data_IF_999318739248
#
_entry.id   IF_999318739248
#
_cell.length_a   1.000
_cell.length_b   1.000
_cell.length_c   1.000
_cell.angle_alpha   90.00
_cell.angle_beta   90.00
_cell.angle_gamma   90.00
#
_symmetry.space_group_name_H-M   'P 1'
#
loop_
_entity.id
_entity.type
_entity.pdbx_description
1 polymer ?
#
# COMPACT_ATOMS: atom_id res chain seq x y z
N UNK A 1 12.90 3.23 -2.68
CA UNK A 1 13.41 2.31 -2.93
C UNK A 1 13.51 0.85 -1.94
N UNK A 2 13.28 -0.01 -3.00
CA UNK A 2 12.48 -1.50 -1.81
C UNK A 2 13.88 -2.09 -0.88
N UNK A 3 13.61 -2.70 0.36
CA UNK A 3 14.58 -2.70 1.24
C UNK A 3 14.83 -4.34 0.77
N UNK A 4 15.81 -4.74 1.37
CA UNK A 4 15.90 -6.30 1.09
C UNK A 4 15.91 -7.00 2.04
N UNK A 5 14.86 -8.19 2.40
CA UNK A 5 14.95 -8.99 3.49
C UNK A 5 15.11 -10.19 3.36
N UNK A 6 15.84 -10.64 4.40
CA UNK A 6 16.11 -12.08 4.22
C UNK A 6 15.23 -13.21 5.16
N UNK A 7 14.96 -14.45 4.94
CA UNK A 7 13.73 -15.18 5.18
C UNK A 7 14.33 -16.14 4.67
N UNK A 8 13.80 -17.68 5.75
CA UNK A 8 13.98 -18.97 4.83
C UNK A 8 12.40 -19.31 4.34
N UNK A 9 12.79 -20.15 3.39
CA UNK A 9 11.35 -20.84 2.97
C UNK A 9 10.72 -21.59 3.46
N UNK A 10 9.37 -21.12 4.15
CA UNK A 10 8.55 -21.74 4.78
C UNK A 10 8.29 -23.69 4.34
N UNK A 11 8.58 -24.03 3.08
CA UNK A 11 8.62 -25.05 2.38
C UNK A 11 9.76 -25.83 2.54
N UNK A 12 11.10 -25.28 2.35
CA UNK A 12 12.16 -26.33 2.20
C UNK A 12 13.19 -25.73 2.93
N UNK A 13 13.00 -24.58 3.75
CA UNK A 13 14.03 -24.02 4.80
C UNK A 13 15.35 -23.29 4.02
N UNK A 14 15.06 -23.11 2.40
CA UNK A 14 16.55 -22.12 2.12
C UNK A 14 16.47 -20.98 2.36
N UNK A 15 17.36 -20.27 1.92
CA UNK A 15 17.38 -18.78 2.07
C UNK A 15 16.73 -18.36 0.55
N UNK A 16 16.18 -17.27 1.11
CA UNK A 16 15.38 -16.27 0.16
C UNK A 16 15.81 -15.05 0.75
N UNK A 17 15.71 -14.17 -0.48
CA UNK A 17 16.03 -12.36 -0.59
C UNK A 17 14.53 -12.14 -0.90
N UNK A 18 13.57 -11.10 0.06
CA UNK A 18 12.74 -10.95 -0.79
C UNK A 18 12.87 -9.02 -0.35
N UNK A 19 11.78 -8.40 -0.95
CA UNK A 19 12.16 -7.14 -1.04
C UNK A 19 10.86 -6.98 0.41
N UNK A 20 11.01 -5.98 0.84
CA UNK A 20 10.19 -4.91 2.00
C UNK A 20 8.99 -5.15 1.57
N UNK A 21 8.36 -4.77 0.56
CA UNK A 21 6.91 -4.28 0.17
C UNK A 21 6.24 -5.78 -0.53
N UNK A 22 6.84 -6.94 -0.64
CA UNK A 22 6.78 -8.06 -1.48
C UNK A 22 5.73 -8.80 0.01
N UNK A 23 4.40 -9.19 -0.65
CA UNK A 23 3.04 -10.45 -0.52
C UNK A 23 3.68 -11.55 -0.99
N UNK A 24 4.25 -11.79 -1.99
CA UNK A 24 4.15 -12.81 -2.78
C UNK A 24 6.16 -13.12 -3.42
N UNK A 25 6.34 -14.41 -2.87
CA UNK A 25 7.59 -14.65 -3.63
C UNK A 25 7.12 -16.28 -4.19
N UNK A 26 8.31 -16.61 -5.28
CA UNK A 26 8.46 -17.82 -5.42
C UNK A 26 9.72 -18.33 -4.86
N UNK A 27 9.96 -19.40 -4.81
CA UNK A 27 11.25 -20.16 -4.13
C UNK A 27 12.14 -20.65 -5.15
N UNK A 28 13.13 -20.00 -5.19
CA UNK A 28 14.35 -20.16 -6.41
C UNK A 28 14.65 -21.34 -6.10
N UNK A 29 14.72 -22.24 -5.10
CA UNK A 29 15.21 -23.43 -4.56
C UNK A 29 13.57 -24.72 -5.18
N UNK A 30 12.44 -25.07 -4.35
CA UNK A 30 11.30 -25.50 -4.38
C UNK A 30 10.35 -25.36 -5.63
N UNK A 31 10.56 -24.08 -5.86
CA UNK A 31 9.66 -23.42 -6.74
C UNK A 31 8.23 -23.21 -6.54
N UNK A 32 8.34 -23.40 -5.15
CA UNK A 32 7.15 -23.27 -4.71
C UNK A 32 6.32 -21.75 -4.76
N UNK A 33 5.16 -21.05 -4.83
CA UNK A 33 4.69 -19.54 -4.72
C UNK A 33 4.64 -19.88 -3.51
N UNK A 34 4.14 -18.71 -2.83
CA UNK A 34 4.26 -18.03 -1.51
C UNK A 34 3.57 -16.92 -1.44
N UNK A 35 2.74 -16.75 -0.28
CA UNK A 35 2.03 -15.22 0.15
C UNK A 35 2.93 -15.29 1.52
N UNK A 36 3.09 -13.89 1.39
CA UNK A 36 3.29 -13.41 3.15
C UNK A 36 2.57 -13.00 3.66
N UNK A 37 1.86 -13.64 4.96
CA UNK A 37 0.58 -12.97 5.51
C UNK A 37 1.24 -12.10 6.86
N UNK A 38 1.10 -10.75 6.98
CA UNK A 38 1.32 -10.08 7.85
C UNK A 38 0.00 -9.10 8.99
N UNK A 39 -0.18 -10.59 9.76
CA UNK A 39 -1.36 -9.66 10.48
C UNK A 39 -1.33 -8.71 11.75
N UNK A 40 -0.20 -8.42 12.16
CA UNK A 40 0.42 -7.34 13.35
C UNK A 40 1.23 -6.00 12.26
N UNK A 41 1.23 -6.43 10.95
CA UNK A 41 2.06 -5.41 10.49
C UNK A 41 3.53 -6.04 9.88
N UNK A 42 4.60 -5.95 8.93
CA UNK A 42 5.71 -6.29 8.85
C UNK A 42 6.66 -5.80 9.61
N UNK A 43 7.23 -6.77 10.00
CA UNK A 43 8.30 -6.54 11.02
C UNK A 43 9.85 -7.23 10.82
N UNK A 44 10.90 -5.96 11.03
CA UNK A 44 12.11 -6.22 10.74
C UNK A 44 12.85 -5.88 11.41
N UNK A 45 14.52 -6.15 11.49
CA UNK A 45 15.29 -5.82 12.60
C UNK A 45 16.32 -5.58 11.88
N UNK A 46 17.09 -4.81 12.06
CA UNK A 46 18.56 -4.26 11.76
C UNK A 46 19.31 -5.32 11.68
N UNK A 47 19.61 -5.67 10.57
CA UNK A 47 21.23 -7.02 11.30
C UNK A 47 21.89 -5.88 12.06
N UNK A 48 22.99 -7.23 13.19
CA UNK A 48 23.71 -6.97 14.12
C UNK A 48 24.94 -7.40 13.61
N UNK A 49 26.15 -6.29 13.56
CA UNK A 49 27.23 -6.39 12.97
C UNK A 49 28.01 -8.01 13.51
N UNK A 50 29.01 -8.28 12.34
CA UNK A 50 29.63 -9.59 12.64
C UNK A 50 30.27 -10.20 13.55
N UNK A 51 30.43 -9.16 14.60
CA UNK A 51 31.06 -9.23 15.84
C UNK A 51 30.69 -10.33 16.69
N UNK A 52 29.07 -10.37 16.76
CA UNK A 52 28.28 -11.21 18.06
C UNK A 52 27.53 -12.01 18.29
N UNK A 53 28.30 -13.26 17.70
CA UNK A 53 27.89 -14.37 17.51
C UNK A 53 27.64 -14.99 18.98
N UNK A 54 29.04 -14.06 19.82
CA UNK A 54 29.12 -14.51 21.61
C UNK A 54 28.37 -14.13 22.60
N UNK A 55 27.85 -13.07 22.10
CA UNK A 55 26.96 -12.63 23.28
C UNK A 55 25.58 -12.09 23.28
N UNK A 56 24.83 -12.92 22.63
CA UNK A 56 23.52 -12.85 22.75
C UNK A 56 23.09 -12.41 23.80
N UNK A 57 23.31 -11.98 24.92
CA UNK A 57 22.38 -11.84 26.46
C UNK A 57 22.31 -10.04 26.13
N UNK A 58 21.15 -10.04 26.64
CA UNK A 58 20.73 -8.72 27.03
C UNK A 58 20.88 -7.83 25.51
N UNK A 59 19.99 -8.13 23.72
CA UNK A 59 19.90 -7.40 23.33
C UNK A 59 18.23 -7.14 23.28
N UNK A 60 17.85 -5.54 23.10
CA UNK A 60 16.56 -5.27 23.13
C UNK A 60 16.02 -4.74 21.87
N UNK A 61 15.35 -4.60 21.33
CA UNK A 61 15.09 -4.26 19.94
C UNK A 61 14.04 -2.93 19.78
N UNK A 62 14.63 -1.61 19.52
CA UNK A 62 13.95 -0.40 19.69
C UNK A 62 12.97 0.22 18.24
N UNK A 63 11.53 -0.11 18.72
CA UNK A 63 10.87 0.00 17.28
C UNK A 63 11.33 1.71 16.62
N UNK A 64 11.20 1.05 15.41
CA UNK A 64 11.17 1.94 14.40
C UNK A 64 9.94 2.01 13.54
N UNK A 65 9.26 3.18 12.95
CA UNK A 65 7.83 2.77 11.75
C UNK A 65 8.91 3.52 10.62
N UNK A 66 8.79 2.61 9.54
CA UNK A 66 9.30 3.00 8.40
C UNK A 66 7.34 3.63 7.47
N UNK A 67 7.33 4.65 6.95
CA UNK A 67 6.17 5.23 6.17
C UNK A 67 6.83 5.48 4.96
N UNK A 68 5.80 4.50 4.00
CA UNK A 68 6.67 4.75 2.55
C UNK A 68 5.47 5.11 1.44
N UNK A 69 5.13 6.13 0.99
CA UNK A 69 3.88 6.08 -0.33
C UNK A 69 3.30 7.09 -0.30
N UNK A 70 2.43 7.77 -1.33
CA UNK A 70 1.83 8.76 -1.38
C UNK A 70 0.66 10.01 -0.41
N UNK A 71 1.23 10.73 -0.58
CA UNK A 71 0.01 11.56 0.72
C UNK A 71 -0.62 12.60 -0.57
N UNK A 72 -1.89 12.61 -0.45
CA UNK A 72 -2.36 13.49 -1.10
C UNK A 72 -3.50 14.30 0.07
N UNK A 73 -3.26 15.74 -0.43
CA UNK A 73 -4.30 17.06 0.62
C UNK A 73 -4.61 17.70 -0.13
N UNK A 74 -5.84 18.04 0.44
CA UNK A 74 -6.99 18.69 -0.30
C UNK A 74 -6.99 19.86 0.79
N UNK A 75 -6.35 20.90 0.24
CA UNK A 75 -6.56 22.38 1.14
C UNK A 75 -6.56 23.23 0.20
N UNK A 76 -7.65 24.38 0.81
CA UNK A 76 -8.26 25.39 -0.22
C UNK A 76 -8.77 25.11 -1.19
N UNK A 77 -8.63 25.08 -2.42
CA UNK A 77 -8.96 24.65 -3.61
C UNK A 77 -7.69 23.93 -4.15
N UNK A 78 -7.06 23.63 -3.80
CA UNK A 78 -6.25 22.39 -4.42
C UNK A 78 -6.07 21.11 -4.07
N UNK A 79 -5.51 19.96 -4.78
CA UNK A 79 -5.30 18.51 -4.61
C UNK A 79 -3.66 18.70 -5.10
N UNK A 80 -3.08 18.91 -3.84
CA UNK A 80 -1.40 18.61 -3.42
C UNK A 80 -0.94 17.39 -3.19
N UNK A 81 -0.24 16.49 -3.72
CA UNK A 81 0.58 15.10 -3.53
C UNK A 81 1.91 15.20 -3.58
N UNK A 82 2.34 14.45 -2.28
CA UNK A 82 3.95 14.14 -2.43
C UNK A 82 4.10 12.81 -2.18
N UNK A 83 5.80 12.14 -2.47
CA UNK A 83 5.77 10.62 -1.63
C UNK A 83 6.54 11.07 -0.59
N UNK A 84 6.30 10.75 0.73
CA UNK A 84 7.23 10.33 1.46
C UNK A 84 7.67 8.98 1.49
N UNK A 85 9.17 8.95 2.24
CA UNK A 85 9.95 7.86 2.84
C UNK A 85 10.88 8.50 3.92
N UNK A 86 10.44 7.37 5.25
CA UNK A 86 10.54 8.43 6.43
C UNK A 86 10.50 6.75 7.36
N UNK A 87 11.57 7.10 8.47
CA UNK A 87 11.73 6.25 9.58
C UNK A 87 11.72 7.09 10.33
N UNK A 88 10.45 6.79 11.61
CA UNK A 88 10.16 7.63 12.55
C UNK A 88 10.16 6.99 13.95
N UNK A 89 11.21 6.79 14.99
CA UNK A 89 10.99 6.39 16.30
C UNK A 89 9.43 6.20 17.07
N UNK A 90 9.41 5.26 17.10
CA UNK A 90 8.27 4.19 17.80
C UNK A 90 8.42 4.82 19.27
N UNK A 91 9.80 4.95 20.22
CA UNK A 91 9.64 4.73 21.33
C UNK A 91 9.81 6.26 22.30
N UNK A 92 9.19 6.73 22.80
CA UNK A 92 9.75 8.45 23.47
C UNK A 92 10.05 8.45 24.77
N UNK A 93 10.04 7.67 25.61
CA UNK A 93 10.68 7.41 27.13
C UNK A 93 12.11 7.44 27.03
N UNK A 94 13.02 7.46 25.77
CA UNK A 94 14.00 7.39 25.97
C UNK A 94 14.99 8.13 24.30
N UNK A 95 15.84 9.26 24.80
CA UNK A 95 16.73 10.17 23.57
C UNK A 95 16.80 9.40 22.75
N UNK A 96 16.61 8.75 21.14
CA UNK A 96 17.03 7.65 20.67
C UNK A 96 17.31 8.61 19.34
N UNK A 97 18.02 8.40 18.21
CA UNK A 97 18.17 9.04 16.95
C UNK A 97 16.57 9.30 16.41
N UNK A 98 16.27 10.27 15.77
CA UNK A 98 14.99 10.37 15.43
C UNK A 98 14.74 9.63 14.35
N UNK A 99 15.46 9.24 13.25
CA UNK A 99 15.05 7.92 12.40
C UNK A 99 16.55 7.37 12.43
N UNK A 100 16.41 5.88 11.25
CA UNK A 100 17.58 4.93 10.99
C UNK A 100 18.24 5.27 9.84
N UNK A 101 17.88 6.68 9.50
CA UNK A 101 18.51 7.21 8.12
C UNK A 101 18.69 6.56 7.16
N UNK A 102 20.11 6.55 6.12
CA UNK A 102 20.01 5.56 5.50
C UNK A 102 20.26 3.99 5.77
N UNK A 103 20.38 3.46 6.65
CA UNK A 103 20.73 2.00 7.53
C UNK A 103 20.18 0.91 7.13
N UNK A 104 18.97 0.95 6.81
CA UNK A 104 17.88 0.06 6.07
C UNK A 104 17.77 0.07 4.68
N UNK A 105 18.53 1.10 3.85
CA UNK A 105 18.59 0.79 2.87
C UNK A 105 20.09 0.31 2.45
N UNK A 106 21.25 0.54 3.09
CA UNK A 106 22.50 0.49 3.25
C UNK A 106 22.91 -1.52 3.45
N UNK A 107 21.56 -2.06 4.14
CA UNK A 107 21.51 -3.61 4.79
C UNK A 107 20.32 -4.30 4.43
N UNK A 108 20.68 -5.58 4.61
CA UNK A 108 19.38 -6.88 4.40
C UNK A 108 18.99 -6.70 6.18
N UNK A 109 17.53 -6.77 6.03
CA UNK A 109 17.15 -6.52 7.04
C UNK A 109 16.79 -8.00 7.19
N UNK A 110 16.63 -8.52 8.52
CA UNK A 110 15.83 -9.48 8.96
C UNK A 110 14.36 -9.79 9.50
N UNK A 111 13.86 -10.45 8.75
CA UNK A 111 12.38 -10.67 9.10
C UNK A 111 12.31 -11.31 10.64
N UNK A 112 11.71 -10.78 11.55
CA UNK A 112 11.15 -10.34 12.81
C UNK A 112 10.65 -12.47 13.29
N UNK A 113 11.52 -12.77 14.06
CA UNK A 113 10.64 -14.31 14.02
C UNK A 113 10.41 -14.75 15.20
N UNK A 114 10.06 -15.70 15.75
CA UNK A 114 10.21 -15.93 17.51
C UNK A 114 11.35 -16.67 17.62
N UNK A 115 12.38 -15.62 18.74
CA UNK A 115 13.30 -15.93 19.74
C UNK A 115 12.64 -15.95 20.91
N UNK A 116 12.91 -16.92 21.84
CA UNK A 116 12.53 -16.74 22.94
C UNK A 116 13.21 -15.74 23.94
N UNK A 117 14.86 -15.59 23.28
CA UNK A 117 15.61 -14.54 24.63
C UNK A 117 15.48 -12.76 23.80
N UNK A 118 14.76 -12.85 22.95
CA UNK A 118 14.65 -11.42 22.32
C UNK A 118 13.66 -10.65 22.70
N UNK A 119 14.08 -9.21 23.29
CA UNK A 119 13.00 -8.34 23.98
C UNK A 119 12.86 -7.02 23.22
N UNK A 120 11.45 -6.57 23.38
CA UNK A 120 11.19 -5.39 22.39
C UNK A 120 10.89 -4.77 23.10
N UNK A 121 10.76 -3.58 22.78
CA UNK A 121 10.30 -1.75 23.44
C UNK A 121 9.03 -2.04 22.68
N UNK A 122 8.11 -1.37 23.77
CA UNK A 122 6.51 -0.89 22.86
C UNK A 122 6.81 0.19 22.32
N UNK A 123 5.70 0.27 21.28
CA UNK A 123 4.97 1.82 20.65
C UNK A 123 4.99 2.93 21.09
N UNK A 124 5.12 3.48 21.77
CA UNK A 124 4.54 4.31 22.67
C UNK A 124 3.68 6.09 22.25
N UNK A 125 3.84 5.46 20.64
CA UNK A 125 3.28 6.97 19.47
C UNK A 125 2.59 5.87 18.62
N UNK A 126 1.67 6.88 18.51
CA UNK A 126 0.15 6.26 17.75
C UNK A 126 0.88 6.08 16.19
N UNK A 127 0.33 4.90 15.85
CA UNK A 127 0.81 5.05 13.80
C UNK A 127 0.43 6.07 13.57
N UNK A 128 -1.42 6.87 13.59
CA UNK A 128 -1.57 7.73 13.09
C UNK A 128 -0.97 8.51 12.94
N UNK A 129 -0.31 9.09 14.47
CA UNK A 129 0.46 10.64 14.69
C UNK A 129 1.81 10.17 14.12
N UNK A 130 2.53 9.25 13.41
CA UNK A 130 3.53 8.93 12.89
C UNK A 130 3.10 9.75 11.35
N UNK A 131 1.98 8.88 10.98
CA UNK A 131 1.67 9.13 9.65
C UNK A 131 1.40 10.96 9.49
N UNK A 132 0.88 11.73 10.81
CA UNK A 132 0.16 12.54 10.41
C UNK A 132 2.20 13.63 10.70
N UNK A 133 2.91 13.31 11.42
CA UNK A 133 4.33 13.99 11.46
C UNK A 133 4.77 13.68 10.14
N UNK A 134 4.89 12.48 9.00
CA UNK A 134 5.25 12.16 8.28
C UNK A 134 4.39 13.46 7.06
N UNK A 135 3.51 13.63 7.11
CA UNK A 135 3.11 14.66 6.04
C UNK A 135 3.26 15.94 6.70
N UNK A 136 3.84 15.81 8.01
CA UNK A 136 4.24 17.71 8.26
C UNK A 136 5.84 17.78 7.47
N UNK A 137 6.31 16.45 7.84
CA UNK A 137 7.93 17.01 7.29
C UNK A 137 8.38 17.23 6.15
N UNK A 138 7.24 16.97 5.45
CA UNK A 138 6.68 17.30 4.18
C UNK A 138 6.42 18.46 3.56
N UNK A 139 6.78 19.77 4.52
CA UNK A 139 6.42 21.00 4.23
C UNK A 139 5.14 21.38 3.47
N UNK A 140 4.04 20.81 3.38
CA UNK A 140 2.56 20.38 2.71
C UNK A 140 2.00 21.26 3.72
N UNK A 141 1.71 20.87 5.22
CA UNK A 141 0.79 22.53 5.59
C UNK A 141 1.61 23.17 6.00
N UNK A 142 2.52 23.78 5.42
CA UNK A 142 3.66 25.22 5.63
C UNK A 142 3.03 26.51 4.41
N UNK A 143 2.10 25.70 3.24
CA UNK A 143 2.27 26.52 1.94
C UNK A 143 0.87 27.71 2.46
N UNK A 144 0.62 27.92 3.98
CA UNK A 144 -0.51 29.10 4.14
C UNK A 144 -1.51 28.68 4.44
N UNK A 145 -2.21 29.66 5.95
CA UNK A 145 -3.30 29.88 6.78
C UNK A 145 -4.37 28.75 5.84
N UNK A 146 -4.57 28.06 4.97
CA UNK A 146 -5.59 27.31 4.30
C UNK A 146 -5.84 26.25 4.97
N UNK A 147 -6.87 26.00 5.66
CA UNK A 147 -7.90 25.00 5.93
C UNK A 147 -7.91 23.70 5.23
N UNK A 148 -7.01 22.49 5.75
CA UNK A 148 -7.42 21.02 5.58
C UNK A 148 -8.26 20.78 5.50
N UNK A 149 -8.79 20.35 4.30
CA UNK A 149 -10.33 19.46 4.16
C UNK A 149 -10.37 18.11 4.05
N UNK A 150 -8.81 17.50 3.54
CA UNK A 150 -9.29 16.06 3.11
C UNK A 150 -7.58 15.55 3.18
N UNK A 151 -7.26 14.35 3.91
CA UNK A 151 -5.85 14.05 3.73
C UNK A 151 -5.97 12.26 3.66
N UNK A 152 -5.44 12.33 2.47
CA UNK A 152 -5.03 10.26 1.81
C UNK A 152 -3.94 9.93 1.86
N UNK A 153 -4.09 8.61 2.09
CA UNK A 153 -2.56 8.29 2.05
C UNK A 153 -3.03 7.01 0.75
N UNK A 154 -2.19 6.78 0.09
CA UNK A 154 -2.44 5.88 -1.06
C UNK A 154 -1.07 5.21 -1.71
N UNK A 155 -1.24 4.41 -1.23
CA UNK A 155 0.11 3.30 -2.04
C UNK A 155 1.38 3.37 -0.85
N UNK A 156 -0.03 3.13 -0.11
CA UNK A 156 1.37 3.20 1.62
C UNK A 156 2.09 1.75 2.12
N UNK A 157 3.18 1.72 2.59
CA UNK A 157 3.97 0.61 3.08
C UNK A 157 3.77 1.33 4.14
N UNK A 158 3.59 0.47 5.85
CA UNK A 158 3.71 0.17 7.03
C UNK A 158 4.67 -1.03 7.34
N UNK A 159 5.95 -0.46 7.88
CA UNK A 159 6.96 -1.45 7.95
C UNK A 159 7.47 -0.72 9.84
N UNK A 160 7.68 -1.97 10.36
CA UNK A 160 8.43 -2.14 11.62
C UNK A 160 10.02 -1.83 11.71
N UNK A 161 10.61 -1.20 11.92
CA UNK A 161 12.01 -1.57 11.79
C UNK A 161 12.33 -1.74 13.18
N UNK A 162 13.15 -2.82 13.48
CA UNK A 162 13.70 -2.72 15.27
C UNK A 162 15.39 -2.34 15.10
N UNK A 163 15.99 -1.58 16.21
CA UNK A 163 17.39 -1.18 15.80
C UNK A 163 17.62 -2.45 17.63
N UNK A 164 18.68 -3.08 16.92
CA UNK A 164 19.07 -3.82 17.89
C UNK A 164 20.08 -3.07 19.32
N UNK A 165 19.57 -2.52 20.51
CA UNK A 165 20.79 -2.08 21.42
C UNK A 165 21.24 -2.90 22.47
N UNK A 166 22.11 -2.58 22.79
CA UNK A 166 22.70 -3.35 23.87
C UNK A 166 22.88 -2.47 25.45
N UNK A 167 22.79 -2.69 26.44
CA UNK A 167 22.81 -1.91 27.31
C UNK A 167 23.81 -2.76 28.78
N UNK A 168 24.77 -1.74 28.49
CA UNK A 168 25.77 -1.89 30.07
C UNK A 168 25.81 -1.50 31.42
N UNK A 169 25.01 -1.54 32.36
CA UNK A 169 25.00 -0.31 32.99
C UNK A 169 23.68 0.51 32.30
N UNK A 170 24.74 1.63 32.76
CA UNK A 170 23.35 2.86 32.17
C UNK A 170 23.91 3.30 30.61
N UNK A 171 25.06 2.86 30.15
CA UNK A 171 25.38 2.77 29.17
C UNK A 171 24.99 2.10 27.89
N UNK A 172 24.28 3.05 26.68
CA UNK A 172 23.30 2.24 25.76
C UNK A 172 24.37 2.39 24.71
N UNK A 173 24.58 0.74 23.64
CA UNK A 173 25.37 0.93 22.59
C UNK A 173 23.95 0.64 21.19
N UNK A 174 24.18 1.01 20.03
CA UNK A 174 23.93 0.63 18.90
C UNK A 174 24.65 -0.60 18.66
N UNK A 175 23.70 -1.67 18.29
CA UNK A 175 24.49 -3.09 18.10
C UNK A 175 24.52 -3.37 16.59
N UNK A 176 24.18 -2.07 15.77
CA UNK A 176 24.54 -2.00 14.73
C UNK A 176 26.03 -1.64 14.03
N UNK A 177 26.57 -0.16 14.74
CA UNK A 177 27.48 0.17 14.74
C UNK A 177 28.78 0.55 15.64
N UNK A 178 28.22 -0.20 17.12
CA UNK A 178 28.67 -0.05 18.56
C UNK A 178 29.28 1.01 18.54
N UNK A 179 28.16 2.51 18.30
CA UNK A 179 28.48 3.73 18.67
C UNK A 179 27.52 3.73 19.83
N UNK A 180 28.14 4.47 21.07
CA UNK A 180 27.41 5.29 22.19
C UNK A 180 26.25 5.72 22.12
N UNK A 181 24.74 5.40 22.73
CA UNK A 181 23.56 6.10 22.82
C UNK A 181 23.53 6.80 23.75
N UNK A 182 22.78 8.00 23.81
CA UNK A 182 22.11 8.46 25.08
C UNK A 182 21.76 7.27 26.60
N UNK A 183 22.44 7.83 27.53
CA UNK A 183 22.54 6.65 28.54
C UNK A 183 20.95 6.41 28.99
N UNK A 184 21.16 5.26 29.30
CA UNK A 184 19.75 5.00 29.87
C UNK A 184 19.61 5.53 31.50
N UNK A 185 18.13 5.70 31.98
CA UNK A 185 17.99 6.16 33.34
C UNK A 185 18.46 5.42 34.54
N UNK A 186 18.17 4.18 33.95
CA UNK A 186 18.70 3.24 35.31
C UNK A 186 19.40 2.45 34.05
N UNK A 187 20.22 1.27 35.13
CA UNK A 187 20.65 -0.02 34.35
C UNK A 187 19.85 -1.26 34.14
N UNK A 188 18.56 -1.43 34.76
CA UNK A 188 17.43 -2.27 34.59
C UNK A 188 16.43 -1.60 33.22
N UNK A 189 16.41 -0.49 32.77
CA UNK A 189 15.69 0.57 32.35
C UNK A 189 15.24 -0.07 30.92
N UNK A 190 15.78 -0.64 30.00
CA UNK A 190 15.42 -1.51 29.00
C UNK A 190 14.90 -2.92 29.46
N UNK A 191 15.07 -3.47 30.22
CA UNK A 191 14.48 -4.84 31.13
C UNK A 191 13.35 -4.36 31.35
N UNK A 192 12.89 -3.55 32.01
CA UNK A 192 11.23 -3.16 32.78
C UNK A 192 10.65 -2.83 32.00
N UNK A 193 11.36 -1.63 30.69
CA UNK A 193 10.43 -1.59 29.13
C UNK A 193 10.00 -2.44 28.32
N UNK A 194 10.70 -3.30 28.36
CA UNK A 194 10.65 -3.93 27.08
C UNK A 194 9.64 -5.37 27.71
N UNK A 195 9.52 -6.04 26.21
CA UNK A 195 8.57 -7.42 26.51
C UNK A 195 9.00 -8.22 25.71
N UNK A 196 8.26 -9.76 26.02
CA UNK A 196 8.89 -10.87 24.74
C UNK A 196 8.41 -10.84 23.87
N UNK A 197 8.54 -11.30 22.57
CA UNK A 197 8.28 -11.63 21.25
C UNK A 197 6.65 -11.97 21.51
N UNK A 198 5.68 -11.29 20.93
CA UNK A 198 4.07 -11.69 20.42
C UNK A 198 4.37 -12.31 19.33
N UNK A 199 3.54 -13.44 19.82
CA UNK A 199 3.21 -14.39 18.35
C UNK A 199 2.41 -13.82 17.33
N UNK A 200 1.28 -12.72 17.70
CA UNK A 200 0.84 -12.14 16.63
C UNK A 200 1.77 -11.36 15.71
N UNK A 201 2.90 -10.94 15.91
CA UNK A 201 3.71 -10.28 15.18
C UNK A 201 4.76 -11.19 13.93
N UNK A 202 4.70 -12.64 14.11
CA UNK A 202 4.87 -13.98 13.33
C UNK A 202 4.40 -13.36 11.96
N UNK A 203 4.86 -13.50 10.77
CA UNK A 203 4.80 -13.45 9.32
C UNK A 203 4.29 -14.62 9.23
N UNK A 204 2.98 -15.18 8.79
CA UNK A 204 2.47 -16.66 8.09
C UNK A 204 3.33 -16.64 6.89
N UNK A 205 3.16 -17.81 6.38
CA UNK A 205 2.94 -17.74 4.58
C UNK A 205 1.99 -19.10 4.54
N UNK A 206 1.20 -18.67 3.61
CA UNK A 206 0.11 -19.59 2.58
C UNK A 206 0.78 -19.89 1.70
N UNK A 207 0.57 -21.49 0.99
CA UNK A 207 0.81 -21.43 -0.56
C UNK A 207 -0.09 -20.70 -1.42
N UNK A 208 0.44 -20.41 -2.38
CA UNK A 208 -0.53 -19.95 -3.74
C UNK A 208 -1.20 -20.62 -3.96
N UNK A 209 -2.26 -21.27 -3.16
CA UNK A 209 -3.22 -22.16 -4.11
C UNK A 209 -4.26 -21.53 -3.81
N UNK A 210 -5.45 -21.42 -4.95
CA UNK A 210 -6.89 -21.20 -4.77
C UNK A 210 -7.62 -22.03 -4.00
N UNK A 211 -8.01 -20.76 -2.92
CA UNK A 211 -8.94 -22.00 -2.11
C UNK A 211 -10.41 -22.66 -2.74
N UNK A 212 -10.64 -22.67 -3.60
CA UNK A 212 -11.60 -23.30 -4.58
C UNK A 212 -11.48 -24.02 -5.17
N UNK A 213 -10.77 -24.52 -5.82
CA UNK A 213 -10.30 -25.44 -6.81
C UNK A 213 -8.62 -26.29 -6.95
N UNK A 214 -7.68 -25.51 -5.72
CA UNK A 214 -6.58 -25.64 -5.52
C UNK A 214 -5.34 -25.49 -6.60
N UNK A 215 -6.05 -24.78 -7.74
CA UNK A 215 -4.44 -24.30 -8.81
C UNK A 215 -4.11 -23.70 -7.99
N UNK A 216 -2.80 -23.35 -8.90
CA UNK A 216 -1.44 -22.52 -8.21
C UNK A 216 -1.74 -21.26 -9.07
N UNK A 217 -2.32 -20.22 -7.99
CA UNK A 217 -2.30 -18.44 -8.35
C UNK A 217 -0.90 -18.00 -8.24
N UNK A 218 -0.85 -17.15 -9.13
CA UNK A 218 -0.07 -16.63 -10.20
C UNK A 218 0.06 -14.84 -9.49
N UNK A 219 1.37 -14.44 -9.36
CA UNK A 219 1.57 -13.16 -8.64
C UNK A 219 2.86 -12.75 -8.75
N UNK A 220 3.13 -11.73 -8.61
CA UNK A 220 4.72 -11.09 -8.81
C UNK A 220 4.79 -10.19 -7.30
N UNK A 221 6.01 -10.32 -6.56
CA UNK A 221 6.10 -9.28 -5.25
C UNK A 221 5.02 -8.66 -4.57
N UNK A 222 4.77 -7.71 -4.96
CA UNK A 222 3.79 -6.72 -3.94
C UNK A 222 2.40 -7.27 -4.49
N UNK A 223 1.95 -8.15 -4.82
CA UNK A 223 0.70 -8.49 -5.72
C UNK A 223 -0.11 -8.94 -4.30
N UNK A 224 -1.81 -7.98 -4.04
CA UNK A 224 -2.19 -8.57 -3.23
C UNK A 224 -3.71 -8.41 -3.61
N UNK A 225 -4.19 -8.96 -5.01
CA UNK A 225 -5.11 -9.46 -5.33
C UNK A 225 -5.08 -10.15 -6.65
N UNK A 226 -5.38 -11.19 -6.50
CA UNK A 226 -5.14 -12.06 -8.08
C UNK A 226 -6.28 -13.05 -8.40
N UNK A 227 -6.87 -13.32 -9.74
CA UNK A 227 -8.01 -13.80 -10.52
C UNK A 227 -6.60 -15.25 -10.57
N UNK A 228 -7.66 -16.46 -9.95
CA UNK A 228 -7.48 -17.58 -10.32
C UNK A 228 -7.43 -18.24 -11.75
N UNK A 229 -6.12 -18.56 -12.84
CA UNK A 229 -6.60 -19.09 -14.07
C UNK A 229 -7.36 -20.20 -14.41
N UNK A 230 -7.87 -20.58 -13.41
CA UNK A 230 -8.50 -21.97 -13.73
C UNK A 230 -10.18 -22.64 -13.51
N UNK A 231 -10.67 -21.46 -12.51
CA UNK A 231 -12.07 -21.28 -11.56
C UNK A 231 -12.66 -20.31 -11.86
N UNK A 232 -12.10 -19.22 -12.54
CA UNK A 232 -12.67 -17.62 -12.64
C UNK A 232 -13.29 -17.14 -11.35
N UNK A 233 -12.40 -17.79 -10.26
CA UNK A 233 -12.34 -16.49 -8.82
C UNK A 233 -11.44 -15.71 -8.52
N UNK A 234 -11.17 -14.82 -7.93
CA UNK A 234 -10.40 -13.93 -7.50
C UNK A 234 -10.64 -13.83 -5.97
N UNK A 235 -8.94 -13.74 -5.54
CA UNK A 235 -8.87 -13.54 -4.30
C UNK A 235 -7.97 -12.88 -3.86
N UNK A 236 -8.44 -11.59 -2.75
CA UNK A 236 -7.35 -10.90 -1.63
C UNK A 236 -6.66 -11.02 -1.01
N UNK A 237 -5.41 -11.25 -0.92
CA UNK A 237 -4.89 -11.34 0.63
C UNK A 237 -4.98 -9.99 1.68
N UNK A 238 -5.47 -11.03 2.51
CA UNK A 238 -5.96 -10.07 4.02
C UNK A 238 -5.09 -10.71 5.35
N UNK A 239 -4.96 -10.10 6.08
CA UNK A 239 -4.56 -10.23 7.56
C UNK A 239 -5.04 -11.70 7.88
N UNK A 240 -5.88 -12.55 7.12
CA UNK A 240 -6.85 -13.66 7.77
C UNK A 240 -6.18 -14.71 6.89
N UNK A 241 -6.13 -14.56 5.48
CA UNK A 241 -5.07 -15.53 4.42
C UNK A 241 -5.94 -14.72 3.37
N UNK A 242 -6.45 -15.81 2.54
CA UNK A 242 -7.10 -14.87 1.04
C UNK A 242 -8.72 -15.32 1.38
N UNK A 243 -9.11 -14.11 0.91
CA UNK A 243 -10.61 -14.18 0.74
C UNK A 243 -10.86 -13.68 -0.61
N UNK A 244 -11.81 -14.41 -0.78
CA UNK A 244 -12.67 -14.33 -2.05
C UNK A 244 -13.22 -12.84 -2.36
N UNK A 245 -13.12 -12.25 -3.90
CA UNK A 245 -13.64 -11.26 -4.20
C UNK A 245 -14.23 -11.18 -5.45
N UNK A 246 -14.95 -9.86 -5.55
CA UNK A 246 -15.99 -9.87 -6.86
C UNK A 246 -15.06 -9.37 -7.85
N UNK A 247 -15.28 -9.82 -9.01
CA UNK A 247 -14.18 -9.52 -10.12
C UNK A 247 -14.69 -9.42 -11.76
N UNK A 248 -14.36 -8.32 -12.72
CA UNK A 248 -15.19 -8.95 -13.30
C UNK A 248 -13.71 -7.97 -14.59
N UNK A 249 -14.01 -8.17 -16.02
CA UNK A 249 -13.20 -7.64 -17.11
C UNK A 249 -13.88 -7.10 -18.14
N UNK A 250 -12.97 -6.02 -18.73
CA UNK A 250 -13.25 -5.82 -19.71
C UNK A 250 -13.64 -6.23 -21.27
N UNK A 251 -13.86 -5.49 -22.24
CA UNK A 251 -13.95 -6.46 -23.60
C UNK A 251 -12.50 -6.14 -24.35
N UNK A 252 -11.69 -7.05 -25.25
CA UNK A 252 -10.99 -6.46 -25.82
C UNK A 252 -10.81 -7.40 -27.18
N UNK A 253 -10.55 -6.49 -28.39
CA UNK A 253 -10.37 -7.70 -29.35
C UNK A 253 -8.68 -8.00 -29.54
N UNK A 254 -7.95 -7.26 -28.99
CA UNK A 254 -6.52 -6.88 -29.03
C UNK A 254 -6.09 -7.98 -27.80
N UNK A 255 -5.30 -9.51 -29.32
CA UNK A 255 -5.21 -11.02 -27.86
C UNK A 255 -3.64 -10.56 -28.07
N UNK A 256 -2.91 -9.60 -27.81
CA UNK A 256 -1.76 -8.79 -27.09
C UNK A 256 -1.53 -8.04 -25.77
N UNK A 257 -3.39 -7.81 -25.89
CA UNK A 257 -3.44 -5.92 -24.83
C UNK A 257 -3.00 -6.37 -23.06
N UNK A 258 -2.63 -5.49 -22.43
CA UNK A 258 -1.99 -5.16 -21.36
C UNK A 258 -3.74 -5.34 -20.29
N UNK A 259 -3.66 -6.27 -19.62
CA UNK A 259 -4.77 -5.73 -18.59
C UNK A 259 -4.29 -5.51 -17.32
N UNK A 260 -4.79 -4.32 -17.03
CA UNK A 260 -4.40 -3.44 -16.27
C UNK A 260 -5.37 -3.43 -15.20
N UNK A 261 -5.34 -3.71 -13.36
CA UNK A 261 -6.52 -3.88 -12.59
C UNK A 261 -6.63 -2.54 -12.58
N UNK A 262 -7.96 -2.60 -11.57
CA UNK A 262 -9.10 -0.90 -11.36
C UNK A 262 -9.59 -1.95 -9.76
N UNK A 263 -10.04 -0.94 -9.00
CA UNK A 263 -11.10 -1.11 -8.29
C UNK A 263 -12.37 -0.27 -8.97
N UNK A 264 -13.35 -1.10 -9.17
CA UNK A 264 -14.24 -0.40 -9.31
C UNK A 264 -15.31 -0.02 -8.27
N UNK A 265 -15.70 0.94 -7.52
CA UNK A 265 -16.84 1.36 -6.19
C UNK A 265 -17.40 2.14 -6.55
N UNK A 266 -19.10 1.60 -6.83
CA UNK A 266 -20.08 1.87 -6.63
C UNK A 266 -20.93 2.47 -5.51
N UNK A 267 -21.05 3.84 -5.76
CA UNK A 267 -21.57 4.51 -4.28
C UNK A 267 -22.36 6.05 -4.54
N UNK A 268 -23.52 5.93 -3.59
CA UNK A 268 -23.69 7.41 -3.45
C UNK A 268 -22.86 8.25 -2.74
N UNK A 269 -23.55 9.65 -3.18
CA UNK A 269 -22.80 10.65 -1.92
C UNK A 269 -24.36 11.54 -1.69
N UNK A 270 -24.91 11.26 -0.77
CA UNK A 270 -26.22 12.51 -0.46
C UNK A 270 -25.79 13.43 -0.43
N UNK A 271 -24.44 13.94 -0.02
CA UNK A 271 -24.63 15.52 0.81
C UNK A 271 -24.57 16.36 -0.60
N UNK A 272 -24.22 15.77 -1.74
CA UNK A 272 -23.88 16.52 -3.05
C UNK A 272 -25.08 15.92 -4.22
N UNK A 273 -26.28 14.80 -3.27
CA UNK A 273 -27.29 14.52 -4.55
C UNK A 273 -26.39 13.40 -5.03
N UNK A 274 -25.80 12.57 -5.52
CA UNK A 274 -25.34 12.06 -6.04
C UNK A 274 -25.09 10.37 -6.33
N UNK A 275 -26.22 9.96 -6.66
CA UNK A 275 -26.90 8.83 -7.02
C UNK A 275 -26.42 8.20 -8.11
N UNK A 276 -26.13 8.73 -9.19
CA UNK A 276 -25.80 8.16 -10.83
C UNK A 276 -24.64 8.80 -11.44
N UNK A 277 -24.33 8.25 -12.24
CA UNK A 277 -23.52 9.42 -12.99
C UNK A 277 -23.46 10.69 -13.82
N UNK A 278 -24.76 10.92 -14.08
CA UNK A 278 -25.03 11.79 -14.34
C UNK A 278 -25.06 13.38 -13.61
N UNK A 279 -25.61 12.83 -12.30
CA UNK A 279 -25.38 13.73 -10.86
C UNK A 279 -23.94 13.87 -10.60
N UNK A 280 -23.15 13.24 -10.92
CA UNK A 280 -21.42 13.34 -10.98
C UNK A 280 -21.22 14.41 -12.12
N UNK A 281 -21.42 13.97 -12.68
CA UNK A 281 -21.09 15.06 -14.48
C UNK A 281 -21.72 16.10 -13.95
N UNK A 282 -22.90 16.46 -13.54
CA UNK A 282 -23.23 17.72 -13.26
C UNK A 282 -23.13 18.57 -12.13
N UNK A 283 -22.75 17.68 -10.97
CA UNK A 283 -22.19 18.44 -9.90
C UNK A 283 -20.88 19.13 -9.83
N UNK A 284 -20.04 18.14 -10.44
CA UNK A 284 -18.48 18.36 -10.71
C UNK A 284 -17.92 19.32 -12.05
N UNK A 285 -19.68 19.44 -12.92
CA UNK A 285 -19.67 20.56 -13.73
C UNK A 285 -18.74 20.19 -15.47
N UNK A 286 -18.32 19.43 -15.42
CA UNK A 286 -17.89 18.45 -16.07
C UNK A 286 -18.46 18.91 -18.03
N UNK A 287 -17.77 18.82 -18.63
CA UNK A 287 -17.70 19.58 -20.04
C UNK A 287 -18.32 18.38 -21.12
N UNK A 288 -19.61 17.97 -21.33
CA UNK A 288 -20.62 16.95 -22.15
C UNK A 288 -20.20 16.91 -23.34
N UNK A 289 -19.05 15.53 -24.02
CA UNK A 289 -18.98 16.21 -24.92
C UNK A 289 -19.80 14.10 -25.76
N UNK A 290 -20.59 14.30 -26.58
CA UNK A 290 -21.24 13.04 -26.81
C UNK A 290 -22.19 12.59 -26.39
N UNK A 291 -23.26 13.28 -25.47
CA UNK A 291 -24.21 13.42 -25.28
C UNK A 291 -24.79 13.25 -23.28
N UNK A 292 -25.90 13.29 -22.81
CA UNK A 292 -25.82 13.15 -21.35
C UNK A 292 -25.58 11.68 -21.18
N UNK A 293 -25.10 11.51 -19.76
CA UNK A 293 -24.94 10.21 -19.57
C UNK A 293 -26.64 9.20 -18.83
N UNK A 294 -26.61 8.24 -19.27
CA UNK A 294 -27.74 7.93 -18.93
C UNK A 294 -28.33 8.10 -16.96
N UNK A 295 -29.53 7.99 -16.96
CA UNK A 295 -29.59 8.33 -15.76
C UNK A 295 -30.10 7.22 -14.69
N UNK A 296 -29.99 6.01 -15.45
CA UNK A 296 -30.21 4.94 -14.63
C UNK A 296 -28.65 3.95 -14.24
N UNK A 297 -27.82 4.93 -14.67
CA UNK A 297 -26.26 4.21 -14.17
C UNK A 297 -25.95 5.07 -13.47
N UNK A 298 -25.86 3.84 -11.81
CA UNK A 298 -24.96 3.87 -11.03
C UNK A 298 -23.49 4.95 -11.14
N UNK A 299 -23.60 5.96 -10.13
CA UNK A 299 -21.72 6.54 -10.12
C UNK A 299 -20.84 5.19 -9.63
N UNK A 300 -20.13 5.30 -10.23
CA UNK A 300 -18.54 4.43 -10.41
C UNK A 300 -17.54 5.09 -10.34
N UNK A 301 -16.56 4.72 -8.91
CA UNK A 301 -15.29 5.39 -9.14
C UNK A 301 -14.31 4.35 -9.71
N UNK A 302 -13.11 4.71 -10.71
CA UNK A 302 -12.41 3.66 -11.42
C UNK A 302 -11.12 3.99 -11.01
N UNK A 303 -10.69 3.33 -9.78
CA UNK A 303 -9.19 3.75 -9.29
C UNK A 303 -7.98 2.86 -9.68
N UNK A 304 -7.03 3.00 -9.89
CA UNK A 304 -5.79 2.16 -10.30
C UNK A 304 -5.66 1.22 -8.73
N UNK A 305 -5.78 -0.44 -9.09
CA UNK A 305 -5.46 -1.29 -8.21
C UNK A 305 -3.78 -1.26 -8.08
N UNK A 306 -3.44 -0.80 -8.69
CA UNK A 306 -1.59 -0.65 -8.69
C UNK A 306 -0.83 0.76 -8.64
N UNK A 307 0.31 0.62 -8.07
CA UNK A 307 0.89 1.59 -7.76
C UNK A 307 1.77 2.59 -8.94
N UNK A 308 0.96 3.70 -8.62
CA UNK A 308 2.02 4.54 -9.75
C UNK A 308 2.25 6.07 -9.35
N UNK A 309 3.10 6.81 -9.64
CA UNK A 309 3.24 8.37 -9.36
C UNK A 309 2.13 8.82 -9.34
N UNK A 310 2.06 9.84 -7.55
CA UNK A 310 0.89 10.50 -7.71
C UNK A 310 -0.19 11.20 -8.40
N UNK A 311 0.65 11.80 -9.34
CA UNK A 311 0.06 12.79 -10.33
C UNK A 311 -0.97 12.11 -11.02
N UNK A 312 -0.06 10.66 -11.60
CA UNK A 312 -0.64 9.37 -12.66
C UNK A 312 -1.75 9.21 -12.14
N UNK A 313 -1.46 8.36 -11.08
CA UNK A 313 -2.76 8.16 -10.13
C UNK A 313 -3.44 8.31 -10.26
N UNK A 314 -3.95 10.05 -9.79
CA UNK A 314 -4.66 11.46 -9.69
C UNK A 314 -5.45 11.27 -10.92
N UNK A 315 -4.56 11.33 -12.21
CA UNK A 315 -4.97 11.77 -13.68
C UNK A 315 -5.90 10.41 -13.91
N UNK A 316 -5.43 9.18 -14.06
CA UNK A 316 -5.69 7.83 -14.11
C UNK A 316 -6.85 7.74 -13.82
N UNK A 317 -7.20 7.53 -12.05
CA UNK A 317 -8.19 7.80 -11.35
C UNK A 317 -9.51 8.83 -12.37
N UNK A 318 -9.16 10.05 -12.26
CA UNK A 318 -10.25 11.05 -12.26
C UNK A 318 -10.55 10.35 -13.78
N UNK A 319 -9.79 10.52 -14.95
CA UNK A 319 -10.27 10.09 -16.55
C UNK A 319 -10.77 8.67 -16.18
N UNK A 320 -11.19 8.19 -15.82
CA UNK A 320 -11.36 6.43 -16.06
C UNK A 320 -12.69 6.47 -15.44
N UNK A 321 -12.67 7.42 -13.97
CA UNK A 321 -14.24 7.62 -13.33
C UNK A 321 -14.82 8.45 -14.50
N UNK A 322 -14.53 9.37 -15.00
CA UNK A 322 -15.30 10.27 -16.57
C UNK A 322 -15.71 9.37 -17.39
N UNK A 323 -14.89 8.58 -17.55
CA UNK A 323 -15.18 7.51 -18.81
C UNK A 323 -16.20 5.93 -18.70
N UNK A 324 -16.79 6.11 -17.71
CA UNK A 324 -17.50 4.81 -16.99
C UNK A 324 -18.41 4.54 -18.06
N UNK A 325 -18.78 5.09 -18.59
CA UNK A 325 -20.32 4.78 -19.35
C UNK A 325 -19.76 4.29 -20.72
N UNK A 326 -18.20 4.45 -21.04
CA UNK A 326 -17.97 3.40 -22.39
C UNK A 326 -17.04 2.48 -21.89
N UNK A 327 -16.96 1.94 -20.97
CA UNK A 327 -16.57 0.93 -20.62
C UNK A 327 -17.37 -0.62 -20.60
N UNK A 328 -17.47 -0.98 -21.11
CA UNK A 328 -18.32 -2.38 -21.08
C UNK A 328 -17.49 -3.68 -20.57
N UNK A 329 -17.78 -3.89 -19.32
CA UNK A 329 -17.48 -5.21 -18.66
C UNK A 329 -18.18 -6.47 -18.25
N UNK A 330 -17.33 -7.56 -18.73
CA UNK A 330 -18.27 -8.59 -18.41
C UNK A 330 -17.98 -9.18 -16.96
N UNK A 331 -18.98 -10.12 -16.90
CA UNK A 331 -18.82 -10.94 -15.63
C UNK A 331 -17.15 -11.96 -15.73
N UNK A 332 -16.27 -12.03 -15.23
CA UNK A 332 -14.92 -12.48 -14.96
C UNK A 332 -15.51 -13.84 -16.20
N UNK A 333 -14.12 -14.13 -16.83
CA UNK A 333 -14.01 -15.54 -18.01
C UNK A 333 -12.92 -15.21 -18.63
N UNK A 334 -12.01 -16.44 -18.59
CA UNK A 334 -10.88 -16.30 -19.89
C UNK A 334 -9.62 -16.28 -19.46
N UNK A 335 -8.69 -16.89 -20.02
CA UNK A 335 -7.28 -17.13 -19.73
C UNK A 335 -6.95 -15.73 -20.29
N UNK A 336 -6.68 -14.88 -19.37
CA UNK A 336 -5.75 -13.63 -19.56
C UNK A 336 -4.23 -14.05 -19.38
N UNK A 337 -3.66 -13.64 -20.59
CA UNK A 337 -1.89 -14.25 -20.50
C UNK A 337 -1.27 -12.76 -20.09
N UNK A 338 -2.07 -11.80 -20.16
CA UNK A 338 -0.50 -11.08 -19.45
C UNK A 338 -1.79 -9.75 -18.97
N UNK A 339 -1.27 -10.24 -17.52
CA UNK A 339 -2.12 -9.50 -15.89
C UNK A 339 -1.14 -8.86 -15.26
N UNK A 340 -1.18 -7.53 -15.53
CA UNK A 340 -0.49 -6.81 -14.19
C UNK A 340 -1.10 -6.52 -12.71
N UNK A 341 -0.03 -6.63 -11.76
CA UNK A 341 -0.49 -7.24 -10.54
C UNK A 341 -1.40 -6.09 -9.65
N UNK A 342 -2.63 -6.63 -9.21
CA UNK A 342 -2.99 -5.62 -8.51
C UNK A 342 -2.71 -5.46 -6.97
N UNK A 343 -1.42 -4.33 -6.92
CA UNK A 343 -0.73 -3.97 -5.85
C UNK A 343 -0.95 -2.91 -4.99
N UNK A 344 -2.68 -2.41 -5.16
CA UNK A 344 -2.62 -1.66 -4.84
C UNK A 344 -4.20 -2.31 -3.27
N UNK A 345 -4.21 -1.72 -2.40
CA UNK A 345 -5.61 -2.36 -1.55
C UNK A 345 -6.65 -1.94 -1.71
N UNK A 346 -7.91 -2.23 -1.55
CA UNK A 346 -9.39 -2.32 -1.90
C UNK A 346 -9.65 -0.67 -0.32
N UNK A 347 -8.66 -0.70 0.70
CA UNK A 347 -8.61 0.29 1.50
C UNK A 347 -8.47 1.53 1.28
N UNK A 348 -7.17 1.46 0.64
CA UNK A 348 -6.52 2.47 -0.07
C UNK A 348 -7.06 3.45 -1.03
N UNK A 349 -8.00 2.45 -2.28
CA UNK A 349 -8.88 2.69 -2.82
C UNK A 349 -9.55 3.52 -2.25
N UNK A 350 -10.28 2.86 -1.46
CA UNK A 350 -11.87 3.94 -0.44
C UNK A 350 -11.06 5.63 0.21
N UNK A 351 -9.71 5.23 0.73
CA UNK A 351 -9.42 6.81 0.99
C UNK A 351 -9.61 7.71 -0.41
N UNK A 352 -8.95 7.39 -1.53
CA UNK A 352 -8.76 8.19 -2.63
C UNK A 352 -10.36 8.60 -3.33
N UNK A 353 -11.37 7.98 -2.87
CA UNK A 353 -12.55 9.01 -3.24
C UNK A 353 -12.97 10.25 -3.15
N UNK A 354 -12.41 10.80 -2.26
CA UNK A 354 -12.52 12.33 -1.79
C UNK A 354 -11.67 12.92 -2.66
N UNK A 355 -10.52 12.28 -3.06
CA UNK A 355 -9.51 13.29 -3.58
C UNK A 355 -9.69 13.01 -5.35
N UNK A 356 -10.16 11.86 -5.57
CA UNK A 356 -10.67 11.85 -7.11
C UNK A 356 -11.97 12.37 -7.70
N UNK A 357 -12.84 12.60 -6.61
CA UNK A 357 -13.97 13.61 -6.54
C UNK A 357 -13.80 15.34 -6.34
N UNK A 358 -12.74 15.62 -5.46
CA UNK A 358 -12.18 16.90 -5.36
C UNK A 358 -11.35 17.13 -6.69
N UNK A 359 -10.58 16.43 -7.58
CA UNK A 359 -9.52 16.72 -8.64
C UNK A 359 -10.66 16.34 -9.62
N UNK A 360 -11.63 15.80 -9.89
CA UNK A 360 -12.65 15.51 -11.22
C UNK A 360 -13.35 17.67 -10.80
N UNK A 361 -14.23 17.76 -9.69
CA UNK A 361 -14.50 19.34 -9.77
C UNK A 361 -14.14 20.37 -10.26
N UNK A 362 -14.44 20.74 -11.51
CA UNK A 362 -14.45 22.23 -11.70
C UNK A 362 -15.58 22.99 -10.69
N UNK A 363 -16.51 22.99 -10.35
CA UNK A 363 -16.92 23.65 -8.96
C UNK A 363 -16.99 23.58 -7.97
N UNK A 364 -15.26 23.71 -7.77
CA UNK A 364 -14.46 23.71 -6.72
C UNK A 364 -15.25 24.54 -5.57
N UNK A 365 -16.09 25.52 -5.40
CA UNK A 365 -16.47 26.38 -4.63
C UNK A 365 -17.58 26.05 -4.33
N UNK A 366 -18.14 25.05 -4.60
CA UNK A 366 -19.58 24.35 -4.33
C UNK A 366 -19.04 22.90 -3.55
N UNK A 367 -18.00 22.11 -4.61
CA UNK A 367 -17.75 21.14 -3.79
C UNK A 367 -16.91 20.63 -2.37
N UNK A 368 -15.59 21.67 -2.33
CA UNK A 368 -14.84 21.69 -1.18
C UNK A 368 -15.08 21.89 -0.25
N UNK A 369 -15.83 22.66 0.14
CA UNK A 369 -16.47 22.84 1.48
C UNK A 369 -16.88 21.84 2.42
N UNK A 370 -17.99 20.77 1.36
CA UNK A 370 -18.40 19.60 1.78
C UNK A 370 -17.57 18.57 1.60
N UNK A 371 -16.31 18.38 1.34
CA UNK A 371 -15.26 17.21 1.48
C UNK A 371 -15.50 16.90 2.94
N UNK A 372 -15.27 17.54 3.84
CA UNK A 372 -14.83 16.86 5.63
C UNK A 372 -16.35 15.71 5.57
N UNK A 373 -17.14 16.34 5.24
CA UNK A 373 -18.93 16.27 5.59
C UNK A 373 -19.29 14.85 4.74
N UNK A 374 -18.60 14.99 3.55
CA UNK A 374 -19.34 13.57 2.37
C UNK A 374 -18.65 12.28 3.30
N UNK A 375 -19.83 11.89 2.70
CA UNK A 375 -19.94 10.25 3.42
C UNK A 375 -20.27 9.21 1.74
N UNK A 376 -20.14 8.09 2.17
CA UNK A 376 -20.38 6.88 1.08
C UNK A 376 -21.17 6.04 1.28
N UNK A 377 -22.36 5.83 0.22
CA UNK A 377 -23.25 5.12 0.70
C UNK A 377 -23.83 4.13 -0.32
N UNK A 378 -24.34 2.87 0.17
CA UNK A 378 -23.91 1.72 -0.82
C UNK A 378 -23.25 1.01 -1.92
N UNK A 379 -22.13 1.32 -0.89
CA UNK A 379 -20.94 1.14 -1.19
C UNK A 379 -20.66 -0.43 -1.82
N UNK A 380 -20.49 -0.39 -2.81
CA UNK A 380 -19.98 -1.74 -3.83
C UNK A 380 -18.76 -2.13 -4.28
N UNK A 381 -18.33 -2.94 -4.20
CA UNK A 381 -16.39 -3.14 -4.70
C UNK A 381 -16.31 -4.39 -5.72
N UNK A 382 -15.88 -4.04 -6.50
CA UNK A 382 -15.73 -4.85 -7.21
C UNK A 382 -13.96 -4.97 -8.08
N UNK A 383 -13.12 -5.96 -8.27
CA UNK A 383 -11.95 -5.90 -9.16
C UNK A 383 -12.22 -6.03 -10.39
N UNK A 384 -11.58 -4.57 -11.69
CA UNK A 384 -12.24 -5.05 -12.89
C UNK A 384 -10.60 -4.99 -13.35
N UNK A 385 -10.53 -5.90 -14.35
CA UNK A 385 -9.40 -5.67 -15.30
C UNK A 385 -9.74 -5.23 -16.57
N UNK A 386 -9.02 -4.48 -17.04
CA UNK A 386 -9.36 -3.29 -18.33
C UNK A 386 -7.97 -3.53 -19.69
N UNK A 387 -8.55 -4.03 -20.74
CA UNK A 387 -7.61 -4.29 -21.45
C UNK A 387 -6.92 -2.52 -21.96
N UNK A 388 -5.24 -2.79 -22.43
CA UNK A 388 -4.78 -1.63 -22.95
C UNK A 388 -3.93 -2.19 -24.05
N UNK A 389 -3.93 -1.60 -25.40
CA UNK A 389 -3.31 -1.89 -26.69
C UNK A 389 -2.11 -1.21 -26.12
N UNK A 390 -0.89 -1.55 -26.89
CA UNK A 390 0.53 -1.01 -26.74
C UNK A 390 0.82 -0.65 -27.86
N UNK A 391 0.84 0.67 -27.83
CA UNK A 391 1.31 1.82 -28.89
C UNK A 391 3.13 1.97 -29.02
N UNK A 392 3.88 0.96 -28.48
CA UNK A 392 4.97 1.01 -28.51
C UNK A 392 5.62 1.82 -27.03
N UNK A 393 5.04 3.01 -26.36
CA UNK A 393 5.98 3.64 -25.69
C UNK A 393 4.70 3.74 -24.44
N UNK A 394 3.27 3.84 -24.64
CA UNK A 394 1.63 4.30 -23.84
C UNK A 394 1.29 2.73 -24.02
N UNK A 395 0.66 3.01 -23.17
CA UNK A 395 -0.33 1.86 -22.84
C UNK A 395 -1.94 2.45 -22.66
N UNK A 396 -2.23 1.90 -23.75
CA UNK A 396 -3.71 2.68 -23.92
C UNK A 396 -5.17 2.00 -23.96
N UNK A 397 -6.05 2.67 -23.08
CA UNK A 397 -7.38 1.66 -22.35
C UNK A 397 -8.38 1.80 -23.98
N UNK A 398 -8.53 0.63 -24.60
CA UNK A 398 -9.40 0.48 -25.99
C UNK A 398 -10.40 1.30 -26.03
N UNK A 399 -10.91 1.92 -24.85
CA UNK A 399 -12.47 2.13 -24.78
C UNK A 399 -12.68 3.72 -24.34
N UNK A 400 -11.85 4.02 -23.85
CA UNK A 400 -12.14 5.48 -23.19
C UNK A 400 -10.87 6.21 -23.33
N UNK A 401 -9.75 5.83 -24.25
CA UNK A 401 -8.50 6.31 -24.82
C UNK A 401 -7.43 6.90 -23.84
N UNK A 402 -7.65 6.35 -22.64
CA UNK A 402 -6.88 6.81 -21.00
C UNK A 402 -4.89 5.76 -21.71
N UNK A 403 -4.07 6.89 -21.83
CA UNK A 403 -3.06 6.72 -21.80
C UNK A 403 -2.03 6.65 -20.45
N UNK A 404 -1.83 5.38 -20.83
CA UNK A 404 -0.65 4.94 -18.94
C UNK A 404 1.20 4.70 -19.65
N UNK A 405 2.08 5.61 -19.45
CA UNK A 405 3.07 5.65 -19.96
C UNK A 405 3.81 3.76 -19.52
N UNK A 406 4.55 3.20 -20.49
CA UNK A 406 5.08 1.70 -20.00
C UNK A 406 5.95 1.58 -18.52
N UNK A 407 6.63 2.90 -18.67
CA UNK A 407 8.03 3.08 -17.83
C UNK A 407 7.57 3.50 -16.54
N UNK A 408 6.10 4.27 -16.25
CA UNK A 408 5.05 4.49 -14.92
C UNK A 408 4.85 3.15 -14.54
N UNK A 409 4.43 2.26 -14.98
CA UNK A 409 3.88 1.01 -14.21
C UNK A 409 5.32 0.50 -13.27
N UNK A 410 6.29 0.09 -14.58
CA UNK A 410 7.98 -0.24 -14.28
C UNK A 410 8.58 0.25 -12.85
N UNK A 411 8.55 1.79 -12.58
CA UNK A 411 8.47 2.72 -11.48
C UNK A 411 7.98 2.79 -10.64
N UNK A 412 6.42 2.26 -10.79
CA UNK A 412 5.06 2.25 -10.12
C UNK A 412 5.35 1.25 -8.90
N UNK A 413 5.75 0.12 -9.99
CA UNK A 413 5.56 -1.46 -8.32
C UNK A 413 6.90 -0.94 -7.18
N UNK A 414 7.73 0.27 -7.57
CA UNK A 414 8.45 0.80 -6.65
C UNK A 414 9.14 1.95 -6.00
N UNK A 415 7.07 2.19 -5.68
CA UNK A 415 7.11 3.49 -5.03
C UNK A 415 6.61 3.07 -3.21
#
# INVERSE_FOLDING_TARGET
MDLSVEQGCPQCGAPVSVAESDNFFVCPFCKVNNYIVNPAGARYALSCGNNLEQERGDLYFIPYIRFRGSVFLVSGREVSHRIVDTTQLGFTDLLLPPSLGLRPQAMKLTRVSYHASERFLPLTIKVQSILARAANLSGMDSRGNAEMLHRAYIGEGLSFIYLPVRQEGRNLFDAVTNSALSPAPTDTFLQERSKPFQRKWQSDFIAALCPQCGWELQGQGDCLAVPCPNCDTAWELSGKGLQQLAWQQGESRDAMAMWLPFWKISTGIPELAISTFADYVRVTKQPITGGWPKKEELMSFFIPAFKVRPKVFLQTATRMTLSQNHLHLAPGGGRISRRYPANLALSEARQALKVILAASALNKKEVFPLLPRIRFTNVCTTLVFLPFHDDGHDFIQEQSGVSIGKTVLSWGSKL
#
